data_IF_725960489235
#
_entry.id   IF_725960489235
#
_cell.length_a   1.000
_cell.length_b   1.000
_cell.length_c   1.000
_cell.angle_alpha   90.00
_cell.angle_beta   90.00
_cell.angle_gamma   90.00
#
_symmetry.space_group_name_H-M   'P 1'
#
loop_
_entity.id
_entity.type
_entity.pdbx_description
1 polymer ?
#
# COMPACT_ATOMS: atom_id res chain seq x y z
N UNK A 1 15.96 -15.03 22.04
CA UNK A 1 15.20 -13.71 22.52
C UNK A 1 14.02 -13.34 21.20
N UNK A 2 12.79 -13.36 21.32
CA UNK A 2 11.68 -12.99 20.58
C UNK A 2 11.47 -11.68 20.86
N UNK A 3 12.30 -10.84 19.44
CA UNK A 3 11.84 -9.46 18.97
C UNK A 3 10.35 -8.94 19.39
N UNK A 4 10.72 -8.01 20.21
CA UNK A 4 9.40 -7.78 20.32
C UNK A 4 8.23 -7.32 19.06
N UNK A 5 7.16 -7.44 18.80
CA UNK A 5 6.49 -7.33 17.67
C UNK A 5 6.09 -5.60 17.61
N UNK A 6 6.43 -5.54 16.45
CA UNK A 6 6.47 -3.94 16.19
C UNK A 6 5.02 -3.29 16.41
N UNK A 7 4.85 -2.11 17.06
CA UNK A 7 3.61 -1.61 17.33
C UNK A 7 2.42 -1.64 16.22
N UNK A 8 2.62 -1.95 15.10
CA UNK A 8 2.11 -2.10 13.69
C UNK A 8 0.99 -3.33 13.89
N UNK A 9 1.70 -4.89 14.50
CA UNK A 9 0.89 -5.85 14.65
C UNK A 9 -0.26 -5.46 15.50
N UNK A 10 0.25 -4.82 17.14
CA UNK A 10 -0.46 -4.29 18.12
C UNK A 10 -1.82 -3.49 17.65
N UNK A 11 -1.64 -2.29 17.10
CA UNK A 11 -2.90 -1.60 16.45
C UNK A 11 -3.74 -2.24 15.37
N UNK A 12 -3.34 -3.36 14.43
CA UNK A 12 -4.16 -3.97 13.48
C UNK A 12 -5.05 -5.30 14.24
N UNK A 13 -4.48 -5.74 15.35
CA UNK A 13 -5.41 -6.26 16.19
C UNK A 13 -6.58 -5.29 16.52
N UNK A 14 -6.15 -4.82 16.81
CA UNK A 14 -7.57 -3.49 17.54
C UNK A 14 -8.50 -3.19 16.42
N UNK A 15 -8.00 -3.33 15.33
CA UNK A 15 -8.98 -3.17 13.88
C UNK A 15 -9.61 -2.12 13.62
N UNK A 16 -9.15 -0.49 14.46
CA UNK A 16 -9.62 0.64 13.48
C UNK A 16 -8.56 1.50 12.62
N UNK A 17 -9.17 1.61 11.67
CA UNK A 17 -7.72 2.25 10.54
C UNK A 17 -7.52 3.84 10.97
N UNK A 18 -8.16 4.32 12.02
CA UNK A 18 -7.82 5.40 12.00
C UNK A 18 -6.75 5.90 13.17
N UNK A 19 -6.43 4.87 13.79
CA UNK A 19 -5.73 4.60 15.03
C UNK A 19 -4.26 4.42 14.70
N UNK A 20 -4.21 3.46 13.41
CA UNK A 20 -3.11 3.18 12.19
C UNK A 20 -2.20 4.73 11.82
N UNK A 21 -3.16 5.29 11.46
CA UNK A 21 -2.69 6.92 10.64
C UNK A 21 -1.80 7.37 10.92
N UNK A 22 -1.40 7.71 12.32
CA UNK A 22 -0.68 8.76 12.83
C UNK A 22 0.52 8.35 13.32
N UNK A 23 0.41 6.61 13.55
CA UNK A 23 1.88 5.69 14.41
C UNK A 23 2.32 5.31 13.09
N UNK A 24 1.64 5.50 12.21
CA UNK A 24 2.22 4.49 10.70
C UNK A 24 2.58 5.31 9.88
N UNK A 25 2.48 6.84 9.49
CA UNK A 25 2.69 7.69 8.57
C UNK A 25 4.82 7.85 9.30
N UNK A 26 4.56 7.99 10.55
CA UNK A 26 6.23 8.81 10.88
C UNK A 26 6.65 7.43 10.86
N UNK A 27 6.50 6.02 10.83
CA UNK A 27 7.20 4.81 10.56
C UNK A 27 7.56 4.74 9.24
N UNK A 28 6.68 5.25 8.36
CA UNK A 28 7.01 4.97 6.60
C UNK A 28 7.52 6.45 6.00
N UNK A 29 7.16 7.52 6.68
CA UNK A 29 8.04 8.68 5.69
C UNK A 29 9.43 8.60 6.35
N UNK A 30 9.92 8.60 6.73
CA UNK A 30 11.47 7.97 6.59
C UNK A 30 12.36 7.37 5.62
N UNK A 31 11.44 5.75 5.35
CA UNK A 31 11.92 5.12 3.80
C UNK A 31 11.33 6.31 2.82
N UNK A 32 10.38 6.71 2.88
CA UNK A 32 9.96 7.29 1.46
C UNK A 32 10.78 8.81 1.22
N UNK A 33 11.82 9.15 2.09
CA UNK A 33 12.25 10.30 1.94
C UNK A 33 14.07 10.02 2.10
N UNK A 34 14.38 8.27 1.58
CA UNK A 34 15.57 7.80 1.21
C UNK A 34 15.86 8.37 -0.26
N UNK A 35 15.23 8.19 -1.15
CA UNK A 35 15.22 8.63 -2.43
C UNK A 35 14.29 9.38 -3.24
N UNK A 36 14.41 10.87 -2.55
CA UNK A 36 13.09 11.59 -3.65
C UNK A 36 12.90 11.90 -5.01
N UNK A 37 14.25 11.41 -6.00
CA UNK A 37 14.08 11.55 -6.96
C UNK A 37 14.04 10.33 -7.85
N UNK A 38 13.65 9.56 -6.92
CA UNK A 38 13.77 8.48 -7.98
C UNK A 38 12.05 8.36 -8.63
N UNK A 39 11.60 8.49 -9.83
CA UNK A 39 9.81 8.04 -10.37
C UNK A 39 9.46 6.98 -9.57
N UNK A 40 9.96 5.70 -10.23
CA UNK A 40 9.80 4.41 -10.03
C UNK A 40 10.41 3.98 -8.78
N UNK A 41 10.32 3.12 -7.64
CA UNK A 41 11.20 2.71 -6.91
C UNK A 41 10.21 1.88 -5.92
N UNK A 42 11.12 0.61 -5.78
CA UNK A 42 10.55 0.19 -4.34
C UNK A 42 11.67 0.24 -3.03
N UNK A 43 11.22 0.75 -2.21
CA UNK A 43 11.98 0.90 -0.93
C UNK A 43 11.67 0.16 0.14
N UNK A 44 12.55 -0.54 0.74
CA UNK A 44 11.91 -1.63 1.86
C UNK A 44 12.78 -1.76 2.79
N UNK A 45 12.47 -2.24 4.12
CA UNK A 45 13.20 -2.94 5.20
C UNK A 45 12.86 -3.96 5.70
N UNK A 46 13.39 -4.60 6.90
CA UNK A 46 12.81 -5.61 7.40
C UNK A 46 11.11 -5.60 7.65
N UNK A 47 10.43 -4.71 8.04
CA UNK A 47 9.18 -4.29 8.42
C UNK A 47 8.19 -3.75 7.95
N UNK A 48 8.80 -2.90 6.63
CA UNK A 48 8.00 -2.02 6.03
C UNK A 48 8.97 -1.71 4.29
N UNK A 49 8.12 -1.58 3.12
CA UNK A 49 7.82 -1.14 2.05
C UNK A 49 7.15 -0.06 1.59
N UNK A 50 7.71 0.78 0.30
CA UNK A 50 7.34 1.60 -0.67
C UNK A 50 7.07 1.25 -1.83
N UNK A 51 6.41 1.22 -2.57
CA UNK A 51 6.31 1.03 -4.04
C UNK A 51 5.88 2.86 -4.15
N UNK A 52 6.52 3.53 -4.79
CA UNK A 52 6.39 4.66 -5.89
C UNK A 52 6.54 4.42 -7.01
N UNK A 53 5.44 5.14 -7.86
CA UNK A 53 5.10 5.47 -9.14
C UNK A 53 4.96 6.88 -9.62
N UNK A 54 5.65 7.00 -10.81
CA UNK A 54 5.11 8.76 -11.32
C UNK A 54 4.51 8.40 -12.11
N UNK A 55 2.99 8.22 -12.17
CA UNK A 55 2.08 8.36 -13.27
C UNK A 55 1.86 9.33 -14.27
N UNK A 56 1.86 9.44 -15.52
CA UNK A 56 1.15 10.64 -16.72
C UNK A 56 -0.38 10.58 -16.35
N UNK A 57 -0.55 11.95 -16.27
CA UNK A 57 -1.90 11.81 -16.49
C UNK A 57 -2.29 11.65 -17.85
N UNK A 58 -3.46 11.21 -18.31
CA UNK A 58 -4.25 11.00 -19.99
C UNK A 58 -4.59 12.90 -20.12
N UNK A 59 -4.52 13.07 -21.23
CA UNK A 59 -4.60 14.84 -21.70
C UNK A 59 -5.79 14.62 -22.24
N UNK A 60 -7.00 13.72 -21.93
CA UNK A 60 -8.39 13.95 -22.37
C UNK A 60 -9.22 14.02 -21.26
N UNK A 61 -8.45 13.86 -20.30
CA UNK A 61 -9.42 14.52 -18.63
C UNK A 61 -9.82 12.85 -18.27
N UNK A 62 -9.82 12.20 -17.24
CA UNK A 62 -10.87 11.20 -16.77
C UNK A 62 -12.04 11.63 -16.02
N UNK A 63 -13.49 10.77 -16.91
CA UNK A 63 -14.56 10.77 -16.09
C UNK A 63 -14.63 9.52 -14.71
N UNK A 64 -15.55 10.07 -14.00
CA UNK A 64 -16.04 9.16 -12.54
C UNK A 64 -15.78 7.75 -13.14
N UNK A 65 -16.46 7.87 -14.80
CA UNK A 65 -16.89 6.76 -15.14
C UNK A 65 -16.10 5.30 -15.51
N UNK A 66 -14.76 5.66 -16.19
CA UNK A 66 -13.60 5.49 -16.47
C UNK A 66 -12.22 5.82 -15.87
N UNK A 67 -12.72 6.11 -14.29
CA UNK A 67 -11.73 5.72 -13.75
C UNK A 67 -11.06 4.38 -13.01
N UNK A 68 -12.07 3.38 -13.22
CA UNK A 68 -11.50 2.10 -13.06
C UNK A 68 -10.74 1.79 -14.17
N UNK A 69 -10.27 1.97 -15.22
CA UNK A 69 -9.97 1.67 -16.68
C UNK A 69 -8.55 2.45 -16.51
N UNK A 70 -8.01 3.52 -15.51
CA UNK A 70 -7.12 4.04 -15.36
C UNK A 70 -6.37 3.72 -13.79
N UNK A 71 -7.20 3.31 -12.90
CA UNK A 71 -6.34 2.92 -11.67
C UNK A 71 -5.89 1.75 -11.49
N UNK A 72 -6.13 1.33 -12.59
CA UNK A 72 -5.25 -0.47 -12.74
C UNK A 72 -3.55 -0.12 -12.63
N UNK A 73 -3.16 0.87 -13.35
CA UNK A 73 -2.22 1.70 -13.21
C UNK A 73 -1.19 2.21 -12.08
N UNK A 74 -2.52 2.06 -10.78
CA UNK A 74 -1.73 2.26 -9.28
C UNK A 74 -1.52 1.08 -8.69
N UNK A 75 0.23 1.27 -8.29
CA UNK A 75 0.62 0.51 -6.69
C UNK A 75 -0.39 -0.02 -6.42
N UNK A 76 -0.72 -1.15 -6.54
CA UNK A 76 -0.90 -2.27 -5.55
C UNK A 76 -2.48 -2.24 -5.33
N UNK A 77 -3.53 -1.80 -6.34
CA UNK A 77 -4.51 -1.71 -7.65
C UNK A 77 -5.43 -2.91 -6.81
N UNK A 78 -4.78 -4.51 -6.61
CA UNK A 78 -5.44 -5.30 -6.70
C UNK A 78 -6.01 -5.55 -4.96
N UNK A 79 -5.10 -4.37 -3.94
CA UNK A 79 -5.32 -4.42 -2.31
C UNK A 79 -6.45 -3.13 -2.20
N UNK A 80 -7.10 -2.53 -3.30
CA UNK A 80 -7.97 -1.80 -2.64
C UNK A 80 -9.33 -1.91 -2.09
N UNK A 81 -9.44 -0.91 -1.28
CA UNK A 81 -11.10 -1.01 -0.88
C UNK A 81 -11.82 -0.33 -1.91
N UNK A 82 -13.23 -0.13 -1.17
CA UNK A 82 -13.96 0.90 -1.97
C UNK A 82 -13.78 2.07 -1.47
N UNK A 83 -13.07 2.89 -0.21
CA UNK A 83 -12.27 4.07 0.31
C UNK A 83 -11.27 4.67 -0.58
N UNK A 84 -9.94 3.56 -0.75
CA UNK A 84 -9.03 3.67 -1.57
C UNK A 84 -9.28 3.80 -3.04
N UNK A 85 -10.22 2.84 -3.31
CA UNK A 85 -10.60 3.30 -5.29
C UNK A 85 -11.66 5.13 -5.13
N UNK A 86 -12.38 5.29 -4.20
CA UNK A 86 -13.02 6.39 -4.33
C UNK A 86 -12.04 7.24 -4.05
N UNK A 87 -11.00 7.53 -3.03
CA UNK A 87 -9.66 8.64 -2.99
C UNK A 87 -9.19 8.58 -4.24
N UNK A 88 -8.95 7.44 -4.80
CA UNK A 88 -7.70 7.57 -6.00
C UNK A 88 -8.61 8.02 -7.01
N UNK A 89 -9.76 7.86 -7.72
CA UNK A 89 -10.69 8.38 -8.12
C UNK A 89 -11.20 9.96 -7.87
N UNK A 90 -11.25 10.41 -6.94
CA UNK A 90 -11.63 11.65 -6.52
C UNK A 90 -10.53 12.55 -6.88
N UNK A 91 -8.93 12.03 -6.62
CA UNK A 91 -8.11 12.84 -7.51
C UNK A 91 -7.82 13.02 -8.57
N UNK A 92 -8.36 11.79 -9.26
CA UNK A 92 -8.16 11.68 -10.83
C UNK A 92 -9.27 12.33 -11.56
N UNK A 93 -10.18 12.77 -11.09
CA UNK A 93 -11.54 13.16 -11.66
C UNK A 93 -11.43 14.60 -11.52
N UNK A 94 -10.63 15.62 -10.54
CA UNK A 94 -10.14 16.05 -10.36
C UNK A 94 -9.64 17.30 -11.56
N UNK A 95 -9.53 18.78 -11.82
CA UNK A 95 -8.63 19.39 -12.47
C UNK A 95 -7.59 19.54 -12.78
N UNK A 96 -6.54 19.91 -13.65
CA UNK A 96 -5.08 20.21 -13.29
C UNK A 96 -4.72 21.11 -11.68
N UNK A 97 -5.53 22.56 -12.02
CA UNK A 97 -5.00 23.08 -10.88
C UNK A 97 -5.75 22.85 -9.69
N UNK A 98 -6.83 21.94 -9.59
CA UNK A 98 -7.26 21.63 -8.05
C UNK A 98 -6.57 20.39 -8.11
N UNK A 99 -6.09 19.53 -8.37
CA UNK A 99 -4.66 18.69 -8.19
C UNK A 99 -3.77 19.01 -7.37
N UNK A 100 -2.93 20.57 -8.26
CA UNK A 100 -2.23 21.20 -7.52
C UNK A 100 -2.28 21.17 -6.44
N UNK A 101 -3.22 21.83 -5.56
CA UNK A 101 -3.79 22.23 -4.35
C UNK A 101 -4.42 20.81 -3.79
N UNK A 102 -4.69 19.63 -4.19
CA UNK A 102 -5.15 18.89 -3.72
C UNK A 102 -4.40 18.43 -2.23
N UNK A 103 -5.59 18.57 -1.20
CA UNK A 103 -4.63 18.08 0.06
C UNK A 103 -3.99 17.11 -0.11
N UNK A 104 -2.82 16.82 0.60
CA UNK A 104 -1.69 15.94 0.66
C UNK A 104 -2.15 14.94 1.74
N UNK A 105 -3.67 14.15 1.89
CA UNK A 105 -4.09 13.52 2.64
C UNK A 105 -3.45 12.35 1.81
N UNK A 106 -3.59 11.26 3.28
CA UNK A 106 -2.86 9.62 2.76
C UNK A 106 -4.41 9.42 3.16
N UNK A 107 -4.36 8.24 2.89
CA UNK A 107 -5.09 7.04 3.17
C UNK A 107 -4.42 5.98 3.78
N UNK A 108 -5.48 5.38 4.67
CA UNK A 108 -4.70 4.31 5.24
C UNK A 108 -5.50 3.26 5.24
N UNK A 109 -5.29 1.65 5.39
CA UNK A 109 -6.27 0.75 5.55
C UNK A 109 -5.91 -0.42 5.87
N UNK A 110 -6.21 -1.31 6.59
CA UNK A 110 -5.99 -2.46 6.82
C UNK A 110 -6.53 -3.66 6.33
N UNK A 111 -5.57 -4.27 5.09
CA UNK A 111 -5.45 -5.47 4.85
C UNK A 111 -6.01 -6.44 5.22
N UNK A 112 -7.17 -6.58 4.60
CA UNK A 112 -7.55 -8.26 5.17
C UNK A 112 -7.66 -9.43 4.33
N UNK A 113 -7.02 -10.73 4.19
CA UNK A 113 -7.35 -11.71 3.30
C UNK A 113 -8.27 -12.69 4.66
N UNK A 114 -9.10 -13.36 3.66
CA UNK A 114 -10.13 -14.49 4.47
C UNK A 114 -10.43 -13.67 5.29
N UNK A 115 -11.14 -12.48 5.49
CA UNK A 115 -10.95 -11.99 7.29
C UNK A 115 -10.39 -11.59 8.17
N UNK A 116 -8.77 -12.38 8.12
CA UNK A 116 -8.01 -12.25 8.79
C UNK A 116 -7.10 -10.55 8.31
N UNK A 117 -6.43 -9.88 9.32
CA UNK A 117 -5.38 -8.88 8.81
C UNK A 117 -4.22 -9.56 8.32
N UNK A 118 -3.97 -9.20 7.25
CA UNK A 118 -2.15 -9.47 7.09
C UNK A 118 -1.44 -7.94 6.49
N UNK A 119 -1.87 -7.35 6.64
CA UNK A 119 -0.77 -5.78 6.63
C UNK A 119 -1.81 -4.75 6.72
N UNK A 120 -1.01 -3.58 7.14
CA UNK A 120 -1.39 -1.99 6.73
C UNK A 120 -0.80 -1.46 5.61
N UNK A 121 -1.46 -0.97 5.06
CA UNK A 121 -0.81 -0.04 3.72
C UNK A 121 -1.67 1.44 3.77
N UNK A 122 -0.93 1.96 3.44
CA UNK A 122 -1.28 3.59 3.37
C UNK A 122 -1.25 4.06 2.14
N UNK A 123 -1.95 4.87 0.69
CA UNK A 123 -1.80 5.00 -0.09
C UNK A 123 -1.28 7.04 0.08
N UNK A 124 -0.45 7.25 -0.24
CA UNK A 124 0.10 8.90 -0.39
C UNK A 124 0.15 9.05 -2.17
N UNK A 125 -0.58 9.90 -2.50
CA UNK A 125 -0.86 11.20 -3.98
C UNK A 125 -0.44 12.55 -3.43
N UNK A 126 0.76 12.62 -4.86
CA UNK A 126 1.47 13.78 -4.51
C UNK A 126 1.55 14.44 -6.17
N UNK A 127 0.68 15.86 -6.06
CA UNK A 127 1.27 15.91 -7.41
C UNK A 127 2.76 16.22 -7.75
N UNK A 128 2.98 16.02 -8.94
CA UNK A 128 4.63 16.39 -9.39
C UNK A 128 4.72 17.67 -9.56
N UNK A 129 5.52 18.87 -9.29
CA UNK A 129 5.32 20.13 -9.38
C UNK A 129 5.94 20.43 -11.11
N UNK A 130 6.36 19.00 -12.27
CA UNK A 130 7.55 19.68 -13.06
C UNK A 130 6.42 18.95 -14.65
N UNK A 131 5.15 18.81 -14.12
CA UNK A 131 4.65 18.11 -15.50
C UNK A 131 3.21 18.26 -15.23
N UNK A 132 2.51 17.23 -16.14
CA UNK A 132 0.81 16.82 -16.05
C UNK A 132 1.22 15.28 -15.58
N UNK A 133 2.05 15.12 -14.68
CA UNK A 133 2.14 13.63 -13.94
C UNK A 133 1.74 14.21 -12.77
N UNK A 134 1.47 12.63 -11.32
CA UNK A 134 1.67 12.69 -10.31
C UNK A 134 2.14 11.35 -9.64
N UNK A 135 2.61 11.41 -8.22
CA UNK A 135 3.23 10.34 -7.87
C UNK A 135 2.32 9.99 -7.28
N UNK A 136 1.86 8.52 -7.51
CA UNK A 136 1.53 7.48 -6.19
C UNK A 136 2.48 7.04 -5.53
N UNK A 137 2.64 6.51 -3.75
CA UNK A 137 3.13 5.96 -2.98
C UNK A 137 2.29 5.17 -2.24
N UNK A 138 2.55 4.03 -2.52
CA UNK A 138 1.89 2.60 -1.57
C UNK A 138 2.98 2.39 -0.55
N UNK A 139 2.73 2.61 1.17
CA UNK A 139 3.87 2.13 1.59
C UNK A 139 2.92 1.27 2.58
N UNK A 140 3.58 0.11 3.03
CA UNK A 140 3.10 -1.04 4.00
C UNK A 140 3.92 -1.83 4.76
N UNK A 141 3.19 -2.65 5.84
CA UNK A 141 4.19 -2.98 6.55
C UNK A 141 4.57 -4.73 6.08
N UNK A 142 5.32 -5.25 6.80
CA UNK A 142 5.58 -6.72 6.22
C UNK A 142 5.23 -7.52 7.53
N UNK A 143 4.14 -7.81 7.68
CA UNK A 143 3.59 -9.21 8.75
C UNK A 143 4.04 -10.28 8.96
N UNK A 144 4.36 -10.73 7.30
CA UNK A 144 5.27 -11.86 7.58
C UNK A 144 6.38 -12.05 8.08
N UNK A 145 6.57 -12.27 9.67
CA UNK A 145 7.68 -12.17 10.57
C UNK A 145 8.70 -13.57 9.54
N UNK A 146 9.70 -13.20 9.53
CA UNK A 146 10.43 -14.56 9.04
C UNK A 146 10.54 -16.06 9.55
N UNK A 147 9.91 -16.28 11.25
CA UNK A 147 9.15 -17.43 11.89
C UNK A 147 8.23 -17.70 11.37
N UNK A 148 6.94 -16.78 10.45
CA UNK A 148 6.26 -17.12 10.04
C UNK A 148 6.25 -18.10 8.63
N UNK A 149 7.06 -17.57 7.69
CA UNK A 149 8.03 -17.99 6.78
C UNK A 149 8.22 -19.24 6.49
N UNK A 150 9.17 -19.51 8.11
CA UNK A 150 9.58 -20.45 8.03
C UNK A 150 7.96 -21.81 8.20
N UNK A 151 7.46 -21.33 9.31
CA UNK A 151 6.22 -22.10 9.80
C UNK A 151 5.30 -22.83 8.10
N UNK A 152 4.99 -21.67 8.01
CA UNK A 152 4.30 -22.11 6.01
C UNK A 152 5.09 -22.80 5.65
N UNK A 153 6.28 -22.61 5.62
CA UNK A 153 7.45 -23.83 4.27
C UNK A 153 7.15 -25.49 5.33
N UNK A 154 7.48 -25.37 6.36
CA UNK A 154 7.28 -26.48 6.74
C UNK A 154 5.71 -27.39 6.89
N UNK A 155 4.88 -26.13 6.69
CA UNK A 155 3.53 -26.97 6.66
C UNK A 155 3.03 -27.17 4.74
N UNK A 156 4.21 -26.69 4.29
CA UNK A 156 4.06 -27.05 2.61
C UNK A 156 4.92 -28.42 2.47
N UNK A 157 5.41 -28.43 3.22
CA UNK A 157 6.93 -29.77 3.38
C UNK A 157 5.77 -31.30 3.80
N UNK A 158 4.88 -30.80 5.19
CA UNK A 158 3.85 -31.59 5.75
C UNK A 158 2.73 -32.26 4.80
N UNK A 159 2.48 -30.80 4.02
CA UNK A 159 0.84 -31.27 3.53
C UNK A 159 1.71 -32.20 1.84
N UNK A 160 3.29 -31.48 1.43
CA UNK A 160 3.18 -32.56 0.47
C UNK A 160 3.47 -33.82 0.37
N UNK A 161 4.40 -34.32 1.61
CA UNK A 161 4.50 -35.60 2.10
C UNK A 161 3.05 -36.60 2.55
N UNK A 162 2.77 -35.87 3.20
CA UNK A 162 0.52 -36.09 3.07
C UNK A 162 0.21 -36.41 1.82
N UNK A 163 0.13 -35.83 0.89
CA UNK A 163 -0.25 -35.87 -0.61
C UNK A 163 0.28 -36.82 -1.91
N UNK A 164 2.17 -36.76 -1.28
CA UNK A 164 2.58 -37.67 -1.57
C UNK A 164 2.66 -39.65 -1.31
N UNK A 165 2.08 -39.31 -0.04
CA UNK A 165 1.59 -40.56 0.56
C UNK A 165 0.31 -41.35 0.38
N UNK A 166 -0.61 -40.41 0.34
CA UNK A 166 -1.95 -40.62 -0.17
C UNK A 166 -2.15 -41.21 -1.52
N UNK A 167 -1.15 -41.12 -2.65
CA UNK A 167 -0.77 -41.04 -4.21
C UNK A 167 -0.34 -42.70 -4.20
#
# INVERSE_FOLDING_TARGET
TIAPLPASYVLAANGDASDVDATFTHLIQPLGRSEPWSRNAMLQNDWAFILRYTLDMSPDGITRDNCNAVLHHFPGVAFYNERFWDYACVFMTQNASARATFPLKHQCQLGRMVGFPFATYCLWIEPDNAGNSFRAQLGGTKWETPAYTWVKWFVRLVLGGYIGHQL
#
